data_IF_772802806736
#
_entry.id   IF_772802806736
#
_cell.length_a   1.000
_cell.length_b   1.000
_cell.length_c   1.000
_cell.angle_alpha   90.00
_cell.angle_beta   90.00
_cell.angle_gamma   90.00
#
_symmetry.space_group_name_H-M   'P 1'
#
loop_
_entity.id
_entity.type
_entity.pdbx_description
1 polymer ?
#
# COMPACT_ATOMS: atom_id res chain seq x y z
N UNK A 1 -43.71 16.10 -4.01
CA UNK A 1 -42.69 16.59 -5.25
C UNK A 1 -41.80 17.53 -4.66
N UNK A 2 -42.14 17.84 -2.86
CA UNK A 2 -41.09 19.03 -2.10
C UNK A 2 -39.61 17.54 -1.69
N UNK A 3 -40.37 16.87 -1.23
CA UNK A 3 -39.26 15.71 -1.21
C UNK A 3 -38.33 15.12 -2.15
N UNK A 4 -38.45 15.12 -3.39
CA UNK A 4 -37.69 15.16 -4.65
C UNK A 4 -36.54 16.22 -5.02
N UNK A 5 -37.46 17.46 -4.55
CA UNK A 5 -36.75 18.83 -4.70
C UNK A 5 -35.66 19.07 -3.94
N UNK A 6 -35.86 18.67 -2.57
CA UNK A 6 -35.10 18.74 -1.26
C UNK A 6 -33.64 17.64 -1.68
N UNK A 7 -33.87 16.75 -2.38
CA UNK A 7 -32.48 16.01 -2.72
C UNK A 7 -31.48 16.81 -3.75
N UNK A 8 -32.15 17.78 -4.79
CA UNK A 8 -30.98 18.75 -5.70
C UNK A 8 -30.54 20.23 -5.21
N UNK A 9 -31.78 20.69 -4.28
CA UNK A 9 -31.98 22.07 -3.68
C UNK A 9 -31.15 21.67 -2.49
N UNK A 10 -30.74 20.67 -1.95
CA UNK A 10 -29.64 20.67 -0.54
C UNK A 10 -28.20 20.67 -0.99
N UNK A 11 -27.85 20.17 -2.32
CA UNK A 11 -26.66 19.42 -2.97
C UNK A 11 -25.73 20.81 -2.31
N UNK A 12 -24.30 20.51 -1.63
CA UNK A 12 -23.65 21.61 -1.47
C UNK A 12 -22.16 21.72 -2.22
N UNK A 13 -21.29 22.99 -3.02
CA UNK A 13 -20.23 22.80 -3.78
C UNK A 13 -19.51 21.35 -3.32
N UNK A 14 -19.11 21.57 -2.08
CA UNK A 14 -18.34 20.74 -1.78
C UNK A 14 -18.59 19.29 -1.92
N UNK A 15 -20.13 19.11 -1.86
CA UNK A 15 -20.76 17.19 -2.45
C UNK A 15 -20.35 17.30 -3.80
N UNK A 16 -20.26 18.38 -4.93
CA UNK A 16 -20.39 18.11 -6.34
C UNK A 16 -18.73 18.45 -6.44
N UNK A 17 -17.90 18.53 -5.78
CA UNK A 17 -16.33 18.69 -5.84
C UNK A 17 -16.23 16.96 -6.01
N UNK A 18 -16.47 16.58 -4.53
CA UNK A 18 -16.52 14.70 -4.04
C UNK A 18 -16.97 14.28 -5.17
N UNK A 19 -18.41 14.71 -5.56
CA UNK A 19 -18.55 13.51 -6.76
C UNK A 19 -18.06 13.29 -8.19
N UNK A 20 -17.31 15.02 -8.51
CA UNK A 20 -16.45 14.54 -9.38
C UNK A 20 -15.28 14.27 -8.69
N UNK A 21 -14.48 13.83 -7.96
CA UNK A 21 -13.49 13.24 -7.40
C UNK A 21 -13.48 11.78 -7.19
N UNK A 22 -14.85 11.57 -6.67
CA UNK A 22 -15.50 10.16 -7.55
C UNK A 22 -15.29 9.64 -8.52
N UNK A 23 -15.93 10.72 -9.94
CA UNK A 23 -16.19 10.03 -11.43
C UNK A 23 -14.50 10.11 -11.92
N UNK A 24 -13.19 10.71 -11.05
CA UNK A 24 -11.81 11.20 -11.62
C UNK A 24 -11.61 9.54 -11.17
N UNK A 25 -11.69 8.76 -9.66
CA UNK A 25 -11.22 7.79 -9.45
C UNK A 25 -11.58 6.35 -10.11
N UNK A 26 -12.90 6.71 -10.53
CA UNK A 26 -13.34 5.71 -11.48
C UNK A 26 -12.99 5.78 -12.60
N UNK A 27 -13.06 6.96 -13.58
CA UNK A 27 -12.12 7.00 -14.74
C UNK A 27 -10.52 6.47 -14.63
N UNK A 28 -9.83 6.89 -13.76
CA UNK A 28 -8.44 6.37 -13.77
C UNK A 28 -9.07 4.87 -13.33
N UNK A 29 -9.50 3.83 -12.58
CA UNK A 29 -9.83 2.86 -11.81
C UNK A 29 -9.38 2.19 -13.71
N UNK A 30 -10.87 2.83 -14.32
CA UNK A 30 -11.60 2.36 -15.95
C UNK A 30 -11.03 2.27 -16.80
N UNK A 31 -9.87 3.51 -17.25
CA UNK A 31 -9.45 4.20 -18.47
C UNK A 31 -8.04 3.70 -18.15
N UNK A 32 -7.16 3.99 -17.18
CA UNK A 32 -5.60 3.77 -16.55
C UNK A 32 -5.38 2.97 -16.04
N UNK A 33 -6.34 1.48 -15.73
CA UNK A 33 -6.61 0.84 -15.14
C UNK A 33 -5.58 0.62 -13.83
N UNK A 34 -5.80 1.82 -13.18
CA UNK A 34 -4.70 2.10 -11.70
C UNK A 34 -6.14 1.74 -10.76
N UNK A 35 -5.25 0.67 -10.24
CA UNK A 35 -6.02 -0.42 -9.01
C UNK A 35 -7.55 -0.78 -9.15
N UNK A 36 -8.07 -1.01 -10.22
CA UNK A 36 -9.80 -1.07 -10.39
C UNK A 36 -10.55 -1.63 -9.35
N UNK A 37 -9.73 -2.87 -8.99
CA UNK A 37 -10.25 -3.62 -8.08
C UNK A 37 -11.00 -2.24 -6.63
N UNK A 38 -10.17 -1.79 -6.20
CA UNK A 38 -10.22 -0.75 -5.54
C UNK A 38 -10.81 0.68 -6.16
N UNK A 39 -10.01 1.22 -6.45
CA UNK A 39 -10.13 2.97 -7.12
C UNK A 39 -12.08 2.41 -7.98
N UNK A 40 -12.67 1.87 -8.21
CA UNK A 40 -14.28 1.96 -9.23
C UNK A 40 -14.97 2.03 -7.85
N UNK A 41 -14.50 0.76 -7.22
CA UNK A 41 -15.84 0.92 -5.60
C UNK A 41 -15.37 1.97 -4.90
N UNK A 42 -14.35 2.70 -4.51
CA UNK A 42 -14.38 3.50 -3.98
C UNK A 42 -14.93 5.23 -4.80
N UNK A 43 -14.41 4.92 -5.56
CA UNK A 43 -14.96 6.51 -6.60
C UNK A 43 -16.43 6.16 -6.45
N UNK A 44 -17.16 4.90 -6.72
CA UNK A 44 -18.69 5.02 -6.55
C UNK A 44 -19.47 4.83 -5.18
N UNK A 45 -18.61 4.57 -4.17
CA UNK A 45 -18.90 4.79 -2.37
C UNK A 45 -18.69 6.87 -2.64
N UNK A 46 -17.53 6.91 -2.90
CA UNK A 46 -17.00 8.34 -2.56
C UNK A 46 -18.65 9.15 -3.12
N UNK A 47 -19.01 8.93 -4.57
CA UNK A 47 -20.76 9.13 -4.96
C UNK A 47 -21.89 9.46 -4.26
N UNK A 48 -21.73 8.15 -3.98
CA UNK A 48 -23.19 7.90 -3.01
C UNK A 48 -23.11 8.22 -1.27
N UNK A 49 -22.02 8.65 -0.65
CA UNK A 49 -22.00 9.20 0.66
C UNK A 49 -22.10 11.02 0.33
N UNK A 50 -21.68 11.29 -0.58
CA UNK A 50 -22.05 12.77 -0.98
C UNK A 50 -23.40 12.97 -1.07
N UNK A 51 -24.37 12.23 -1.71
CA UNK A 51 -25.40 12.39 -1.65
C UNK A 51 -26.30 12.82 -0.57
N UNK A 52 -27.19 14.00 -0.77
CA UNK A 52 -27.88 14.05 0.64
C UNK A 52 -28.90 13.12 0.62
N UNK A 53 -29.60 12.82 1.90
CA UNK A 53 -30.85 12.68 2.39
C UNK A 53 -31.09 11.25 1.74
N UNK A 54 -29.95 10.10 1.68
CA UNK A 54 -29.64 8.96 1.18
C UNK A 54 -29.30 7.88 2.28
N UNK A 55 -30.03 6.78 2.35
CA UNK A 55 -30.06 5.99 3.76
C UNK A 55 -28.72 5.41 3.78
N UNK A 56 -27.40 5.56 3.18
CA UNK A 56 -25.86 5.32 2.89
C UNK A 56 -25.76 6.01 4.03
N UNK A 57 -25.23 7.19 4.55
CA UNK A 57 -25.05 7.64 5.85
C UNK A 57 -26.57 7.77 7.09
N UNK A 58 -25.55 7.75 8.10
CA UNK A 58 -26.53 7.21 9.46
C UNK A 58 -27.92 8.82 9.51
N UNK A 59 -28.90 8.63 9.55
CA UNK A 59 -29.92 9.58 9.56
C UNK A 59 -30.73 9.37 10.68
N UNK A 60 -31.24 10.64 10.97
CA UNK A 60 -32.43 10.74 12.05
C UNK A 60 -33.89 10.47 11.27
N UNK A 61 -34.51 9.28 11.88
CA UNK A 61 -35.59 9.18 10.75
C UNK A 61 -36.91 9.27 11.74
N UNK A 62 -38.12 10.25 12.20
CA UNK A 62 -38.83 9.73 12.82
C UNK A 62 -38.70 9.95 14.89
N UNK A 63 -37.31 10.85 14.48
CA UNK A 63 -36.20 10.73 16.15
C UNK A 63 -35.83 9.43 16.59
N UNK A 64 -35.35 8.73 15.84
CA UNK A 64 -34.67 7.50 15.58
C UNK A 64 -33.61 7.92 14.78
N UNK A 65 -32.21 7.35 15.11
CA UNK A 65 -31.26 7.61 14.71
C UNK A 65 -30.86 6.15 13.97
N UNK A 66 -31.22 6.22 12.47
CA UNK A 66 -30.90 4.78 11.48
C UNK A 66 -29.06 5.00 11.64
N UNK A 67 -28.19 3.92 11.89
CA UNK A 67 -27.32 3.71 11.45
C UNK A 67 -26.96 3.25 9.64
N UNK A 68 -26.51 4.18 8.65
CA UNK A 68 -26.31 4.19 7.60
C UNK A 68 -25.30 2.59 7.30
N UNK A 69 -25.93 1.81 6.04
CA UNK A 69 -25.00 0.88 5.36
C UNK A 69 -23.36 0.99 5.48
N UNK A 70 -22.70 1.90 4.86
CA UNK A 70 -21.93 2.38 4.89
C UNK A 70 -20.69 2.73 6.44
N UNK A 71 -21.67 2.87 7.64
CA UNK A 71 -21.21 3.41 8.86
C UNK A 71 -20.99 1.94 9.32
N UNK A 72 -22.07 0.82 9.06
CA UNK A 72 -21.90 -0.30 9.47
C UNK A 72 -20.51 -1.34 8.63
N UNK A 73 -20.69 -1.15 7.56
CA UNK A 73 -19.70 -1.63 6.91
C UNK A 73 -17.82 -1.31 8.02
N UNK A 74 -18.22 0.62 7.57
CA UNK A 74 -16.39 0.58 8.47
C UNK A 74 -16.44 0.40 9.93
N UNK A 75 -17.33 0.33 10.70
CA UNK A 75 -17.33 -0.11 11.74
C UNK A 75 -16.55 -1.76 11.96
N UNK A 76 -17.91 -2.43 11.37
CA UNK A 76 -17.19 -3.88 10.94
C UNK A 76 -16.07 -4.97 10.24
N UNK A 77 -15.94 -3.99 9.24
CA UNK A 77 -14.77 -4.28 8.46
C UNK A 77 -13.19 -3.18 8.65
N UNK A 78 -13.30 -2.31 8.65
CA UNK A 78 -12.55 -1.32 9.20
C UNK A 78 -11.70 -1.03 10.57
N UNK A 79 -12.52 -0.71 11.14
CA UNK A 79 -12.45 -0.10 12.74
C UNK A 79 -12.52 -1.38 13.34
N UNK A 80 -12.71 -3.04 12.93
CA UNK A 80 -12.54 -3.94 13.13
C UNK A 80 -10.97 -4.52 12.94
N UNK A 81 -10.17 -3.70 11.73
CA UNK A 81 -9.25 -4.15 11.04
C UNK A 81 -9.47 -5.54 9.86
N UNK A 82 -10.48 -5.86 10.12
CA UNK A 82 -10.59 -6.92 9.58
C UNK A 82 -10.37 -6.91 7.82
N UNK A 83 -10.50 -5.81 7.16
CA UNK A 83 -11.04 -6.05 6.00
C UNK A 83 -8.93 -6.03 5.45
N UNK A 84 -8.42 -5.18 6.05
CA UNK A 84 -6.91 -5.04 5.56
C UNK A 84 -6.17 -6.52 5.98
N UNK A 85 -7.06 -7.26 7.17
CA UNK A 85 -6.29 -8.29 7.52
C UNK A 85 -6.24 -9.46 6.52
N UNK A 86 -7.82 -9.60 6.08
CA UNK A 86 -7.95 -10.39 5.26
C UNK A 86 -7.41 -10.60 3.78
N UNK A 87 -7.35 -9.33 3.35
CA UNK A 87 -6.31 -8.86 2.27
C UNK A 87 -5.04 -9.08 1.93
N UNK A 88 -4.48 -9.49 3.46
CA UNK A 88 -3.25 -9.96 3.70
C UNK A 88 -3.00 -11.49 3.22
N UNK A 89 -3.90 -12.11 3.59
CA UNK A 89 -4.03 -13.30 3.24
C UNK A 89 -3.81 -13.43 2.35
N UNK A 90 -4.74 -13.22 1.11
CA UNK A 90 -4.66 -13.06 -0.20
C UNK A 90 -3.39 -12.53 -0.76
N UNK A 91 -2.88 -11.38 -0.39
CA UNK A 91 -1.35 -10.93 -0.78
C UNK A 91 -0.50 -11.85 -0.76
N UNK A 92 -0.37 -12.48 0.86
CA UNK A 92 0.96 -13.43 0.95
C UNK A 92 0.46 -14.90 0.14
N UNK A 93 -0.89 -15.32 -0.08
CA UNK A 93 -0.97 -16.52 -0.91
C UNK A 93 -0.30 -16.13 -2.36
N UNK A 94 -0.38 -14.76 -3.03
CA UNK A 94 -0.27 -14.46 -4.06
C UNK A 94 1.67 -14.55 -4.58
N UNK A 95 2.29 -14.28 -3.67
CA UNK A 95 3.92 -13.59 -3.09
C UNK A 95 4.41 -15.07 -2.94
N UNK A 96 5.45 -15.15 -4.11
CA UNK A 96 6.67 -16.20 -4.26
C UNK A 96 7.35 -15.62 -3.56
N UNK A 97 7.86 -15.89 -2.17
CA UNK A 97 9.07 -15.45 -1.71
C UNK A 97 10.62 -16.56 -2.14
N UNK A 98 10.60 -17.49 -3.25
CA UNK A 98 11.73 -17.74 -3.62
C UNK A 98 12.97 -17.24 -3.95
N UNK A 99 12.89 -16.24 -4.45
CA UNK A 99 13.75 -15.12 -5.45
C UNK A 99 14.81 -14.38 -3.79
N UNK A 100 13.26 -14.03 -3.32
CA UNK A 100 14.03 -13.72 -1.60
C UNK A 100 15.21 -14.61 -1.33
N UNK A 101 14.39 -15.64 -1.28
CA UNK A 101 15.07 -17.08 -0.22
C UNK A 101 16.60 -17.57 -1.11
N UNK A 102 17.03 -17.32 -2.13
CA UNK A 102 17.71 -17.66 -3.43
C UNK A 102 19.14 -15.85 -3.08
N UNK A 103 18.24 -15.26 -2.71
CA UNK A 103 19.22 -14.22 -2.45
C UNK A 103 18.53 -13.12 -1.10
N UNK A 104 19.18 -13.85 0.26
CA UNK A 104 18.13 -13.38 1.34
C UNK A 104 18.88 -11.85 1.65
N UNK A 105 19.97 -11.62 0.78
CA UNK A 105 20.87 -10.15 0.87
C UNK A 105 20.08 -9.25 0.50
N UNK A 106 18.64 -9.40 -0.39
CA UNK A 106 17.55 -8.50 -1.35
C UNK A 106 16.59 -7.98 0.09
N UNK A 107 16.42 -8.81 1.93
CA UNK A 107 15.91 -8.08 2.59
C UNK A 107 16.66 -6.49 2.99
N UNK A 108 17.73 -6.55 2.61
CA UNK A 108 18.64 -5.02 3.13
C UNK A 108 17.44 -3.97 2.05
N UNK A 109 17.52 -4.26 0.67
CA UNK A 109 16.87 -3.54 0.31
C UNK A 109 15.45 -2.92 0.98
N UNK A 110 14.36 -4.00 1.04
CA UNK A 110 13.07 -3.51 1.93
C UNK A 110 13.40 -2.86 2.74
N UNK A 111 14.54 -2.86 3.60
CA UNK A 111 14.61 -2.18 4.86
C UNK A 111 14.97 -0.77 4.58
N UNK A 112 15.92 -0.58 3.83
CA UNK A 112 16.67 0.54 3.42
C UNK A 112 15.23 1.63 2.15
N UNK A 113 14.64 0.82 1.59
CA UNK A 113 13.42 1.28 0.81
C UNK A 113 12.38 1.98 2.02
N UNK A 114 12.19 1.55 3.47
CA UNK A 114 11.88 2.23 4.15
C UNK A 114 11.96 4.04 4.78
N UNK A 115 12.84 4.43 4.28
CA UNK A 115 13.67 5.39 4.56
C UNK A 115 12.87 6.55 4.47
N UNK A 116 11.98 6.80 3.50
CA UNK A 116 11.06 8.29 3.00
C UNK A 116 9.68 8.21 4.77
N UNK A 117 9.35 7.05 5.08
CA UNK A 117 8.12 6.66 5.68
C UNK A 117 9.30 7.62 7.32
N UNK A 118 9.98 7.80 7.66
CA UNK A 118 10.81 7.83 8.98
C UNK A 118 11.29 9.39 8.42
N UNK A 119 11.31 9.43 7.07
CA UNK A 119 11.96 11.01 6.93
C UNK A 119 10.84 11.81 6.62
N UNK A 120 9.44 11.32 6.48
CA UNK A 120 8.38 11.96 6.60
C UNK A 120 7.98 12.32 7.53
N UNK A 121 7.84 11.31 8.47
CA UNK A 121 7.05 11.44 9.78
C UNK A 121 8.10 12.73 10.99
N UNK A 122 8.84 12.66 10.22
CA UNK A 122 10.50 14.09 11.12
C UNK A 122 9.61 15.03 10.03
N UNK A 123 9.42 15.56 8.88
CA UNK A 123 9.32 16.61 7.95
C UNK A 123 7.63 17.06 8.19
N UNK A 124 6.72 15.95 8.72
CA UNK A 124 5.39 16.60 9.10
C UNK A 124 5.23 16.52 10.43
N UNK A 125 6.10 16.94 11.40
CA UNK A 125 6.10 16.91 12.54
C UNK A 125 6.42 18.38 12.54
N UNK A 126 7.51 18.31 11.83
CA UNK A 126 8.06 19.36 11.43
C UNK A 126 7.03 20.99 11.35
N UNK A 127 6.12 20.22 10.41
CA UNK A 127 5.24 21.32 9.34
C UNK A 127 3.52 21.25 10.53
N UNK A 128 3.72 20.66 12.08
CA UNK A 128 2.73 21.07 12.90
C UNK A 128 1.90 20.08 13.33
N UNK A 129 2.32 18.42 12.25
CA UNK A 129 1.18 17.70 12.62
C UNK A 129 1.66 17.22 13.85
N UNK A 130 0.36 16.31 14.61
CA UNK A 130 1.17 15.69 16.15
C UNK A 130 1.70 14.36 15.10
N UNK A 131 2.48 13.89 16.23
CA UNK A 131 3.16 12.54 15.71
C UNK A 131 2.80 11.42 15.11
N UNK A 132 1.31 10.97 15.97
CA UNK A 132 0.61 9.86 15.44
C UNK A 132 0.02 10.49 14.25
N UNK A 133 0.08 11.78 13.85
CA UNK A 133 -0.65 12.25 12.83
C UNK A 133 0.55 11.87 11.55
N UNK A 134 1.64 11.91 11.63
CA UNK A 134 3.00 12.12 11.16
C UNK A 134 3.17 10.74 10.84
N UNK A 135 3.34 9.88 11.70
CA UNK A 135 3.25 8.26 11.60
C UNK A 135 2.34 7.91 10.65
N UNK A 136 1.10 8.09 10.69
CA UNK A 136 0.17 7.64 9.95
C UNK A 136 0.32 8.31 8.29
N UNK A 137 0.82 9.32 8.30
CA UNK A 137 1.08 10.02 6.54
C UNK A 137 2.22 9.51 6.10
N UNK A 138 3.57 9.30 7.18
CA UNK A 138 4.82 8.45 6.57
C UNK A 138 4.70 6.88 6.36
N UNK A 139 4.05 6.65 6.67
CA UNK A 139 3.37 4.78 6.42
C UNK A 139 2.97 4.98 4.92
N UNK A 140 2.15 6.03 4.15
CA UNK A 140 1.88 6.15 2.77
C UNK A 140 3.33 5.74 1.73
N UNK A 141 3.99 6.31 2.42
CA UNK A 141 5.18 5.94 1.31
C UNK A 141 5.73 4.73 1.14
N UNK A 142 5.14 3.71 1.92
CA UNK A 142 5.71 1.92 1.64
C UNK A 142 4.92 1.30 0.89
N UNK A 143 3.79 2.38 0.18
CA UNK A 143 3.15 1.71 -1.34
C UNK A 143 2.03 0.74 -0.92
N UNK A 144 2.05 0.56 0.47
CA UNK A 144 1.48 -0.70 0.85
C UNK A 144 -0.38 0.26 1.41
N UNK A 145 -1.29 -0.18 0.68
CA UNK A 145 -2.96 0.33 1.65
C UNK A 145 -3.15 -0.35 2.68
N UNK A 146 -3.48 -1.55 2.73
CA UNK A 146 -3.55 -2.87 3.85
C UNK A 146 -2.74 -2.02 5.02
N UNK A 147 -1.63 -1.78 5.39
CA UNK A 147 -0.70 -1.40 6.21
C UNK A 147 -1.00 0.35 6.73
N UNK A 148 -1.73 0.80 5.51
CA UNK A 148 -1.75 2.53 5.41
C UNK A 148 -2.86 2.39 6.42
N UNK A 149 -3.73 1.90 5.95
CA UNK A 149 -5.04 1.68 6.98
C UNK A 149 -5.07 1.26 7.88
N UNK A 150 -4.60 0.14 8.34
CA UNK A 150 -4.33 -0.32 9.64
C UNK A 150 -3.46 0.37 10.59
N UNK A 151 -2.58 1.28 9.97
CA UNK A 151 -1.87 2.03 11.10
C UNK A 151 -2.39 3.51 11.28
N UNK A 152 -3.43 3.87 10.18
CA UNK A 152 -4.09 5.22 10.00
C UNK A 152 -5.25 5.09 11.50
N UNK A 153 -6.13 3.90 10.92
CA UNK A 153 -7.53 3.63 12.02
C UNK A 153 -6.71 3.63 13.18
N UNK A 154 -5.25 3.38 13.56
CA UNK A 154 -4.89 2.96 15.32
C UNK A 154 -4.54 4.73 15.53
N UNK A 155 -4.15 5.14 14.54
CA UNK A 155 -3.02 6.87 15.10
C UNK A 155 -3.83 7.60 14.96
N UNK A 156 -4.74 7.91 13.65
CA UNK A 156 -5.31 8.92 13.59
C UNK A 156 -6.80 8.57 12.69
N UNK A 157 -7.63 7.53 13.02
CA UNK A 157 -8.82 7.42 12.49
C UNK A 157 -9.09 8.91 11.75
N UNK A 158 -9.29 9.68 12.16
CA UNK A 158 -10.22 11.30 11.27
C UNK A 158 -9.13 11.48 9.98
N UNK A 159 -7.69 10.71 9.73
CA UNK A 159 -7.00 11.00 8.73
C UNK A 159 -7.35 9.64 7.89
N UNK A 160 -7.97 8.89 8.11
CA UNK A 160 -7.81 7.25 7.46
C UNK A 160 -8.54 7.94 6.06
N UNK A 161 -9.70 8.10 5.52
CA UNK A 161 -10.18 8.41 4.58
C UNK A 161 -9.00 9.52 3.06
N UNK A 162 -8.20 10.51 3.65
CA UNK A 162 -7.19 11.31 3.06
C UNK A 162 -6.07 10.38 2.66
N UNK A 163 -5.88 9.28 3.81
CA UNK A 163 -4.20 8.16 3.78
C UNK A 163 -4.68 7.40 3.03
N UNK A 164 -6.00 6.91 3.24
CA UNK A 164 -6.22 5.63 1.71
C UNK A 164 -6.35 5.57 0.78
N UNK A 165 -6.91 7.06 0.06
CA UNK A 165 -6.60 7.73 -1.32
C UNK A 165 -5.16 8.16 -1.38
N UNK A 166 -4.43 8.86 -0.75
CA UNK A 166 -3.12 8.64 -0.99
C UNK A 166 -2.28 7.82 -0.99
N UNK A 167 -2.15 6.34 -0.41
CA UNK A 167 -1.30 5.45 -0.28
C UNK A 167 -1.89 4.63 -1.92
N UNK A 168 -3.55 4.64 -2.28
CA UNK A 168 -3.55 3.59 -3.12
C UNK A 168 -3.74 4.43 -4.69
N UNK A 169 -3.42 5.55 -4.64
CA UNK A 169 -3.38 6.75 -5.77
C UNK A 169 -2.00 6.78 -6.35
N UNK A 170 -1.11 6.63 -5.21
CA UNK A 170 0.69 6.04 -4.93
C UNK A 170 1.18 4.93 -5.98
N UNK A 171 -0.05 3.98 -5.06
CA UNK A 171 0.52 2.89 -5.55
C UNK A 171 0.04 2.03 -7.36
N UNK A 172 -0.72 2.61 -7.68
CA UNK A 172 -1.12 3.17 -8.94
C UNK A 172 -0.35 3.83 -10.02
N UNK A 173 0.41 5.17 -9.09
CA UNK A 173 1.19 6.01 -9.84
C UNK A 173 2.95 5.37 -10.30
N UNK A 174 2.69 4.43 -9.77
CA UNK A 174 4.15 3.72 -9.19
C UNK A 174 4.88 3.78 -10.51
N UNK A 175 4.21 3.56 -12.08
CA UNK A 175 5.14 3.27 -13.39
C UNK A 175 5.40 4.56 -13.63
N UNK A 176 4.85 5.52 -12.91
CA UNK A 176 5.08 7.26 -13.45
C UNK A 176 6.06 8.00 -12.58
N UNK A 177 5.73 7.87 -11.02
CA UNK A 177 6.50 8.30 -10.63
C UNK A 177 8.44 7.60 -9.67
N UNK A 178 8.15 6.57 -9.37
CA UNK A 178 9.42 5.89 -9.64
C UNK A 178 10.77 5.93 -10.96
N UNK A 179 10.41 5.57 -11.86
CA UNK A 179 11.52 6.10 -13.09
C UNK A 179 11.30 7.56 -12.96
N UNK A 180 10.69 8.44 -12.59
CA UNK A 180 11.34 10.17 -12.58
C UNK A 180 12.34 9.74 -11.33
N UNK A 181 11.90 9.84 -10.01
CA UNK A 181 12.52 9.37 -8.80
C UNK A 181 13.79 8.74 -9.27
N UNK A 182 14.18 7.76 -9.67
CA UNK A 182 15.35 6.80 -9.63
C UNK A 182 16.51 7.39 -11.26
N UNK A 183 15.92 8.08 -11.87
CA UNK A 183 16.51 8.81 -12.79
C UNK A 183 17.37 10.02 -12.30
N UNK A 184 16.47 10.50 -11.58
CA UNK A 184 17.20 11.91 -10.77
C UNK A 184 18.37 11.38 -9.74
N UNK A 185 18.11 10.67 -9.50
CA UNK A 185 19.77 9.79 -8.77
C UNK A 185 20.31 8.81 -8.82
N UNK A 186 19.97 8.50 -10.65
CA UNK A 186 21.10 7.12 -10.77
C UNK A 186 21.68 7.98 -12.32
N UNK A 187 23.33 7.72 -13.21
CA UNK A 187 23.15 8.15 -14.02
C UNK A 187 23.34 7.35 -15.10
N UNK A 188 23.07 7.10 -16.14
CA UNK A 188 23.12 5.88 -17.56
C UNK A 188 23.81 4.70 -17.20
N UNK A 189 25.13 5.08 -16.82
CA UNK A 189 25.76 4.10 -16.82
C UNK A 189 25.90 3.13 -15.46
N UNK A 190 25.16 3.62 -14.59
CA UNK A 190 24.77 2.64 -13.61
C UNK A 190 23.57 1.75 -13.54
N UNK A 191 22.29 2.77 -14.40
CA UNK A 191 21.31 1.63 -14.79
C UNK A 191 21.54 0.43 -15.83
N UNK A 192 22.74 0.71 -16.57
CA UNK A 192 23.18 -0.21 -17.36
C UNK A 192 23.84 -1.50 -16.56
N UNK A 193 24.78 -1.75 -15.22
CA UNK A 193 24.40 -2.21 -14.78
C UNK A 193 24.07 -3.55 -14.78
N UNK A 194 24.74 -4.87 -15.04
CA UNK A 194 24.59 -6.41 -15.73
C UNK A 194 24.34 -7.19 -14.51
N UNK A 195 23.48 -7.73 -13.80
CA UNK A 195 23.26 -8.46 -12.69
C UNK A 195 23.27 -10.10 -13.39
N UNK A 196 24.24 -10.95 -12.66
CA UNK A 196 23.70 -12.47 -13.79
C UNK A 196 23.33 -13.32 -12.63
N UNK A 197 22.11 -13.57 -12.70
CA UNK A 197 21.34 -14.58 -12.07
C UNK A 197 21.28 -15.71 -11.58
N UNK A 198 21.61 -16.52 -10.74
CA UNK A 198 22.13 -17.68 -11.07
C UNK A 198 21.05 -18.24 -10.06
N UNK A 199 20.22 -19.35 -10.76
CA UNK A 199 19.13 -19.79 -9.96
C UNK A 199 19.38 -21.15 -9.11
N UNK A 200 18.89 -20.99 -7.80
CA UNK A 200 19.60 -21.84 -7.35
C UNK A 200 18.36 -22.75 -6.82
N UNK A 201 18.00 -23.69 -6.37
CA UNK A 201 17.00 -24.36 -6.11
C UNK A 201 16.78 -24.35 -4.10
N UNK A 202 15.83 -23.76 -4.13
CA UNK A 202 15.18 -23.61 -2.67
C UNK A 202 14.17 -24.89 -2.45
N UNK A 203 14.76 -25.51 -1.41
CA UNK A 203 14.15 -27.17 -0.81
C UNK A 203 12.54 -26.27 -0.47
N UNK A 204 11.62 -27.26 -0.63
CA UNK A 204 10.20 -27.30 -0.45
C UNK A 204 10.39 -26.77 1.28
N UNK A 205 10.71 -27.50 1.74
CA UNK A 205 10.91 -27.44 3.62
C UNK A 205 11.36 -25.71 3.97
N UNK A 206 12.11 -25.37 2.79
CA UNK A 206 12.83 -23.85 3.54
C UNK A 206 11.66 -23.37 3.24
N UNK A 207 10.43 -23.43 2.37
CA UNK A 207 9.48 -22.46 1.83
C UNK A 207 8.42 -22.95 2.44
N UNK A 208 8.10 -23.80 3.39
CA UNK A 208 6.96 -24.18 4.32
C UNK A 208 7.72 -23.25 5.63
N UNK A 209 8.85 -23.23 6.19
CA UNK A 209 9.76 -23.20 7.08
C UNK A 209 9.62 -21.85 6.87
N UNK A 210 10.10 -21.11 6.06
CA UNK A 210 10.22 -19.73 5.86
C UNK A 210 8.87 -18.71 6.45
N UNK A 211 7.91 -18.70 6.10
CA UNK A 211 6.14 -17.97 6.61
C UNK A 211 6.21 -18.17 7.93
N UNK A 212 6.82 -19.15 8.72
CA UNK A 212 6.09 -19.54 9.98
C UNK A 212 7.40 -19.02 10.89
N UNK A 213 8.70 -19.06 10.44
CA UNK A 213 9.90 -17.96 10.88
C UNK A 213 9.77 -16.50 11.27
N UNK A 214 9.81 -15.91 9.60
CA UNK A 214 9.82 -14.74 10.02
C UNK A 214 8.35 -13.86 10.68
N UNK A 215 6.80 -15.12 11.03
CA UNK A 215 6.31 -14.44 11.86
C UNK A 215 6.51 -14.56 13.32
N UNK A 216 7.13 -15.73 13.59
CA UNK A 216 7.55 -15.68 14.93
C UNK A 216 9.20 -14.37 15.10
N UNK A 217 10.05 -14.15 14.11
CA UNK A 217 10.64 -13.04 14.50
C UNK A 217 10.12 -12.04 14.30
N UNK A 218 8.94 -12.00 13.60
CA UNK A 218 8.23 -10.39 13.68
C UNK A 218 7.41 -10.03 14.87
N UNK A 219 7.31 -10.95 15.03
CA UNK A 219 6.56 -11.54 16.69
C UNK A 219 7.67 -10.75 18.38
N UNK A 220 8.52 -10.72 17.94
CA UNK A 220 10.16 -11.05 18.96
C UNK A 220 9.94 -9.33 18.25
N UNK A 221 10.40 -8.70 17.18
CA UNK A 221 10.79 -7.03 17.27
C UNK A 221 9.55 -6.35 16.96
N UNK A 222 8.32 -6.63 16.35
CA UNK A 222 7.16 -5.82 16.63
C UNK A 222 6.22 -6.64 16.66
N UNK A 223 5.77 -6.62 18.17
CA UNK A 223 3.99 -7.95 18.73
C UNK A 223 2.89 -7.08 17.94
N UNK A 224 3.24 -5.54 18.01
CA UNK A 224 2.21 -5.27 17.26
C UNK A 224 1.33 -5.57 16.03
N UNK A 225 2.85 -5.66 15.05
CA UNK A 225 2.91 -5.96 13.87
C UNK A 225 2.39 -7.64 13.40
N UNK A 226 2.05 -8.28 14.69
CA UNK A 226 2.27 -9.64 14.09
C UNK A 226 0.88 -10.24 13.18
N UNK A 227 -0.22 -9.20 13.51
CA UNK A 227 -1.56 -9.42 12.84
C UNK A 227 -1.28 -9.67 11.38
N UNK A 228 -0.73 -8.48 11.11
CA UNK A 228 -0.28 -8.35 9.58
C UNK A 228 0.29 -9.14 9.14
N UNK A 229 1.52 -9.29 9.43
CA UNK A 229 2.94 -10.23 8.88
C UNK A 229 2.50 -11.36 9.44
N UNK A 230 1.40 -12.23 10.61
CA UNK A 230 0.81 -13.49 10.77
C UNK A 230 -0.47 -13.90 9.26
N UNK A 231 -0.76 -12.68 9.21
CA UNK A 231 -2.05 -12.97 8.01
C UNK A 231 -1.37 -13.34 7.03
N UNK A 232 -0.42 -12.07 6.52
CA UNK A 232 0.84 -12.66 4.94
C UNK A 232 0.90 -14.14 5.20
N UNK A 233 1.80 -14.08 6.09
CA UNK A 233 2.76 -15.16 6.04
C UNK A 233 1.99 -16.26 5.96
N UNK A 234 0.44 -16.65 6.18
CA UNK A 234 -0.38 -17.71 6.81
C UNK A 234 -0.70 -17.78 5.35
N UNK A 235 -1.42 -16.73 4.67
CA UNK A 235 -1.25 -16.41 3.12
C UNK A 235 -0.28 -17.57 2.20
N UNK A 236 1.09 -17.02 2.37
CA UNK A 236 1.85 -17.77 2.04
C UNK A 236 2.29 -18.87 1.97
N UNK A 237 1.91 -19.72 3.83
CA UNK A 237 2.16 -20.86 3.77
C UNK A 237 0.50 -21.67 2.87
N UNK A 238 -0.40 -21.39 3.08
CA UNK A 238 -1.30 -21.61 2.14
C UNK A 238 -0.67 -21.71 0.63
N UNK A 239 -0.14 -20.88 0.22
CA UNK A 239 0.47 -21.74 -1.21
C UNK A 239 1.52 -23.03 -0.69
N UNK A 240 2.40 -22.31 -0.44
CA UNK A 240 3.98 -23.21 -0.15
C UNK A 240 3.80 -24.62 0.47
N UNK A 241 2.46 -25.07 0.92
CA UNK A 241 2.32 -26.24 1.79
C UNK A 241 2.00 -27.42 0.33
N UNK A 242 1.41 -26.99 -0.56
CA UNK A 242 1.38 -28.20 -1.33
C UNK A 242 0.41 -28.99 -1.13
N UNK A 243 -0.91 -28.98 0.03
CA UNK A 243 -1.82 -29.45 0.19
C UNK A 243 -3.25 -28.66 0.38
N UNK A 244 -3.07 -27.15 0.03
CA UNK A 244 -4.01 -26.38 0.47
C UNK A 244 -4.18 -25.73 -0.95
N UNK A 245 -3.92 -26.20 -2.06
CA UNK A 245 -3.62 -25.54 -3.31
C UNK A 245 -5.27 -24.77 -3.63
N UNK A 246 -6.11 -25.60 -2.98
CA UNK A 246 -7.77 -24.67 -3.37
C UNK A 246 -7.86 -23.43 -2.87
N UNK A 247 -7.56 -23.89 -1.35
CA UNK A 247 -7.13 -22.31 -0.42
C UNK A 247 -6.70 -21.12 -1.00
N UNK A 248 -5.54 -21.35 -1.54
CA UNK A 248 -4.45 -20.58 -1.69
C UNK A 248 -5.10 -19.97 -3.14
N UNK A 249 -6.20 -20.33 -4.20
CA UNK A 249 -6.45 -20.00 -5.47
C UNK A 249 -7.82 -19.42 -4.64
N UNK A 250 -8.44 -19.75 -4.00
CA UNK A 250 -9.29 -19.01 -3.78
C UNK A 250 -9.07 -17.80 -2.79
N UNK A 251 -7.71 -17.53 -1.65
CA UNK A 251 -7.10 -16.77 -1.07
C UNK A 251 -7.12 -15.87 -2.37
N UNK A 252 -6.08 -15.31 -3.62
CA UNK A 252 -5.56 -14.91 -4.45
C UNK A 252 -6.63 -14.41 -5.41
N UNK A 253 -7.45 -15.24 -5.30
CA UNK A 253 -8.59 -14.78 -6.34
C UNK A 253 -10.14 -14.35 -5.42
N UNK A 254 -10.99 -15.11 -4.80
CA UNK A 254 -12.09 -14.96 -4.72
C UNK A 254 -11.92 -13.58 -3.48
N UNK A 255 -11.17 -14.01 -2.49
CA UNK A 255 -10.84 -13.50 -1.05
C UNK A 255 -10.45 -12.23 -1.64
N UNK A 256 -9.51 -11.96 -2.63
CA UNK A 256 -8.77 -10.24 -2.52
C UNK A 256 -9.93 -9.50 -2.94
N UNK A 257 -10.27 -10.43 -4.11
CA UNK A 257 -11.68 -9.35 -4.85
C UNK A 257 -12.83 -8.98 -4.00
N UNK A 258 -13.56 -10.10 -3.15
CA UNK A 258 -14.59 -9.96 -2.26
C UNK A 258 -14.26 -8.45 -1.15
N UNK A 259 -12.87 -9.01 -0.67
CA UNK A 259 -12.59 -8.06 0.57
C UNK A 259 -12.00 -6.39 -0.57
N UNK A 260 -11.83 -6.25 -1.63
CA UNK A 260 -11.44 -5.58 -1.90
C UNK A 260 -12.77 -4.54 -2.83
N UNK A 261 -13.77 -5.18 -2.99
CA UNK A 261 -15.01 -4.24 -3.22
C UNK A 261 -15.84 -3.34 -1.98
N UNK A 262 -15.44 -4.49 -1.00
CA UNK A 262 -15.88 -4.05 0.66
C UNK A 262 -14.91 -3.33 1.29
N UNK A 263 -13.67 -3.23 0.93
CA UNK A 263 -12.59 -2.27 1.72
C UNK A 263 -12.91 -0.37 1.02
N UNK A 264 -12.86 -1.02 -1.11
CA UNK A 264 -13.15 0.41 -1.18
C UNK A 264 -14.49 0.74 -1.29
N UNK A 265 -15.72 0.35 -0.99
CA UNK A 265 -17.10 0.99 -0.69
C UNK A 265 -17.17 1.64 0.40
N UNK A 266 -16.73 0.94 1.80
CA UNK A 266 -16.14 1.41 2.99
C UNK A 266 -15.53 2.40 3.28
N UNK A 267 -14.53 2.26 2.55
CA UNK A 267 -13.52 3.99 3.16
C UNK A 267 -14.25 4.89 2.29
N UNK A 268 -14.86 4.89 1.27
CA UNK A 268 -15.50 6.25 1.13
C UNK A 268 -16.49 6.89 2.21
N UNK A 269 -17.10 6.29 3.04
CA UNK A 269 -17.61 6.48 4.28
C UNK A 269 -16.72 8.12 4.88
N UNK A 270 -15.20 8.02 4.52
CA UNK A 270 -14.57 8.94 5.16
C UNK A 270 -14.03 9.96 4.18
N UNK A 271 -14.99 9.59 3.11
CA UNK A 271 -14.65 10.99 2.02
C UNK A 271 -15.86 11.64 1.65
N UNK A 272 -16.37 12.07 2.79
CA UNK A 272 -17.70 13.18 2.95
C UNK A 272 -17.15 14.48 2.99
N UNK A 273 -17.53 15.52 1.78
CA UNK A 273 -17.30 16.38 1.77
C UNK A 273 -16.54 17.54 2.68
N UNK A 274 -17.35 17.53 3.67
CA UNK A 274 -16.78 18.03 5.43
C UNK A 274 -15.91 17.56 6.04
N UNK A 275 -15.38 16.69 5.99
CA UNK A 275 -14.17 15.50 6.18
C UNK A 275 -13.07 15.77 5.43
N UNK A 276 -13.39 15.78 3.84
CA UNK A 276 -11.80 15.39 2.73
C UNK A 276 -11.99 16.92 2.89
N UNK A 277 -12.68 17.87 2.21
CA UNK A 277 -12.05 19.02 1.59
C UNK A 277 -11.27 19.75 2.41
N UNK A 278 -10.53 19.46 2.81
CA UNK A 278 -9.57 20.80 3.78
C UNK A 278 -7.95 20.73 3.49
N UNK A 279 -7.37 21.81 3.76
CA UNK A 279 -5.93 22.03 4.03
C UNK A 279 -5.39 20.82 4.20
N UNK A 280 -5.94 20.35 5.21
CA UNK A 280 -4.85 19.09 5.34
C UNK A 280 -4.59 17.82 5.25
N UNK A 281 -5.89 17.87 4.13
CA UNK A 281 -6.17 16.62 3.25
C UNK A 281 -5.10 16.83 1.97
N UNK A 282 -5.07 18.33 1.63
CA UNK A 282 -3.89 18.26 0.59
C UNK A 282 -2.49 18.41 0.63
N UNK A 283 -2.05 18.38 2.33
CA UNK A 283 -0.65 18.17 2.85
C UNK A 283 -0.05 16.80 2.97
N UNK A 284 -1.42 15.89 3.58
CA UNK A 284 -1.40 14.24 3.41
C UNK A 284 -1.16 13.85 2.46
N UNK A 285 -1.77 14.52 1.14
CA UNK A 285 -1.50 14.19 0.14
C UNK A 285 0.20 14.35 -0.59
N UNK A 286 0.42 15.51 -0.18
CA UNK A 286 1.48 16.10 -0.88
C UNK A 286 2.49 15.11 0.07
N UNK A 287 2.56 15.55 1.24
CA UNK A 287 3.75 14.44 2.14
C UNK A 287 4.03 12.94 1.79
N UNK A 288 2.38 11.82 1.30
CA UNK A 288 2.37 11.06 0.85
C UNK A 288 3.95 10.69 -0.36
N UNK A 289 3.25 11.56 -1.22
CA UNK A 289 3.91 11.78 -2.66
C UNK A 289 5.46 11.97 -2.17
N UNK A 290 5.63 12.95 -1.27
CA UNK A 290 7.33 13.07 -0.88
C UNK A 290 7.81 11.47 -0.31
N UNK A 291 7.32 11.32 1.04
CA UNK A 291 7.76 9.80 1.23
C UNK A 291 7.85 9.01 0.39
N UNK A 292 6.76 8.70 -0.40
CA UNK A 292 6.88 7.36 -2.04
C UNK A 292 7.90 7.74 -2.53
N UNK A 293 8.55 9.09 -3.09
CA UNK A 293 9.77 9.35 -4.05
C UNK A 293 10.93 8.86 -2.71
N UNK A 294 11.24 9.64 -1.47
CA UNK A 294 12.22 9.31 -0.45
C UNK A 294 12.55 8.12 -0.28
N UNK A 295 10.88 7.08 -0.15
CA UNK A 295 11.44 5.63 -0.49
C UNK A 295 12.42 4.68 -1.64
N UNK A 296 12.19 5.30 -2.72
CA UNK A 296 12.40 4.59 -3.84
C UNK A 296 14.14 5.93 -3.78
N UNK A 297 14.26 6.69 -3.58
CA UNK A 297 15.70 7.04 -3.34
C UNK A 297 16.26 6.40 -2.30
N UNK A 298 16.02 6.18 -1.28
CA UNK A 298 16.50 5.49 -0.32
C UNK A 298 17.12 4.32 -0.67
N UNK A 299 16.39 3.81 -1.37
CA UNK A 299 16.90 2.01 -1.66
C UNK A 299 17.79 2.88 -2.64
N UNK A 300 17.29 3.33 -3.69
CA UNK A 300 18.35 3.43 -4.40
C UNK A 300 19.53 3.76 -4.18
N UNK A 301 19.72 5.24 -3.17
CA UNK A 301 21.10 5.55 -2.44
C UNK A 301 21.70 4.45 -1.66
N UNK A 302 20.93 3.65 -0.94
CA UNK A 302 21.62 2.31 0.18
C UNK A 302 22.51 1.42 -1.17
N UNK A 303 21.64 0.83 -2.49
CA UNK A 303 22.77 0.07 -3.54
C UNK A 303 23.76 0.84 -3.80
N UNK A 304 23.74 2.26 -3.65
CA UNK A 304 25.04 3.06 -4.27
C UNK A 304 26.02 3.20 -3.21
N UNK A 305 25.50 3.45 -2.14
CA UNK A 305 26.28 2.91 -1.16
C UNK A 305 27.35 1.55 -0.49
N UNK A 306 26.03 0.36 -0.79
CA UNK A 306 26.74 -0.68 -0.94
C UNK A 306 27.85 -1.07 -1.87
N UNK A 307 27.55 -0.17 -3.39
CA UNK A 307 29.03 -0.56 -4.32
C UNK A 307 30.02 -0.31 -4.30
N UNK A 308 29.99 1.06 -3.11
CA UNK A 308 31.37 1.44 -2.67
C UNK A 308 32.29 0.27 -2.48
N UNK A 309 31.60 -0.48 -1.71
CA UNK A 309 32.40 -2.02 -1.05
C UNK A 309 32.11 -3.00 -1.62
N UNK A 310 31.54 -2.98 -2.75
CA UNK A 310 31.54 -4.40 -3.55
C UNK A 310 32.27 -4.33 -4.54
N UNK A 311 32.88 -5.50 -4.77
CA UNK A 311 34.03 -5.72 -6.15
C UNK A 311 32.48 -6.24 -7.37
N UNK A 312 31.68 -7.01 -7.13
CA UNK A 312 30.69 -6.81 -8.27
C UNK A 312 29.60 -5.86 -7.81
N UNK A 313 29.02 -4.69 -8.92
CA UNK A 313 28.48 -4.19 -8.48
C UNK A 313 27.25 -4.03 -8.80
N UNK A 314 26.45 -3.50 -8.27
CA UNK A 314 24.55 -4.18 -8.19
C UNK A 314 23.96 -2.84 -8.65
N UNK A 315 23.33 -3.04 -9.71
CA UNK A 315 22.09 -2.51 -10.41
C UNK A 315 21.52 -1.32 -9.45
N UNK A 316 21.71 -0.21 -9.34
CA UNK A 316 20.92 0.66 -8.29
C UNK A 316 19.74 0.69 -8.17
N UNK A 317 19.11 0.55 -9.25
CA UNK A 317 17.79 0.83 -9.77
C UNK A 317 17.03 -0.65 -9.10
N UNK A 318 17.65 -1.36 -8.33
CA UNK A 318 17.02 -2.62 -7.60
C UNK A 318 16.70 -2.26 -6.51
N UNK A 319 17.20 -1.45 -6.08
CA UNK A 319 17.25 -0.11 -4.15
C UNK A 319 16.00 0.20 -3.94
N UNK A 320 14.89 0.22 -5.17
CA UNK A 320 13.65 1.27 -5.40
C UNK A 320 13.35 0.09 -5.60
N UNK A 321 13.11 -1.17 -5.94
CA UNK A 321 11.94 -2.57 -6.05
C UNK A 321 12.11 -2.45 -4.19
N UNK A 322 12.11 -2.47 -3.10
CA UNK A 322 12.12 -2.19 -1.68
C UNK A 322 10.88 -2.04 -1.31
N UNK A 323 10.02 -1.28 -2.19
CA UNK A 323 8.76 -0.70 -1.79
C UNK A 323 7.87 -1.69 -1.96
N UNK A 324 6.76 -1.57 -1.13
CA UNK A 324 5.80 -2.83 -1.00
C UNK A 324 4.42 -2.89 -2.21
N UNK A 325 4.96 -1.81 -3.39
CA UNK A 325 4.08 -2.19 -4.63
C UNK A 325 4.24 -3.40 -5.35
N UNK A 326 3.91 -4.49 -4.65
CA UNK A 326 4.30 -5.74 -5.14
C UNK A 326 2.86 -6.44 -6.46
N UNK A 327 3.02 -6.50 -8.04
CA UNK A 327 4.42 -6.92 -8.49
C UNK A 327 4.49 -5.50 -9.44
N UNK A 328 4.30 -4.39 -8.81
CA UNK A 328 4.41 -3.53 -9.99
C UNK A 328 5.74 -2.63 -9.89
N UNK A 329 6.18 -2.87 -8.83
CA UNK A 329 7.49 -1.89 -8.94
C UNK A 329 8.95 -2.63 -9.21
N UNK A 330 8.90 -3.95 -9.58
CA UNK A 330 10.04 -4.96 -9.89
C UNK A 330 9.99 -5.06 -11.48
N UNK A 331 8.67 -4.71 -11.58
CA UNK A 331 8.54 -4.84 -13.24
C UNK A 331 8.49 -3.63 -13.80
N UNK A 332 8.53 -2.58 -13.09
CA UNK A 332 8.94 -0.61 -13.46
C UNK A 332 10.57 -1.12 -13.70
N UNK A 333 10.94 -1.99 -13.03
CA UNK A 333 12.37 -1.41 -12.90
C UNK A 333 13.09 -2.38 -13.89
N UNK A 334 12.87 -3.85 -14.13
CA UNK A 334 12.74 -4.56 -15.25
C UNK A 334 12.67 -3.66 -16.47
N UNK A 335 11.63 -2.89 -16.55
CA UNK A 335 11.35 -2.56 -18.01
C UNK A 335 12.32 -1.27 -18.37
N UNK A 336 12.75 -0.06 -17.11
CA UNK A 336 13.46 0.63 -17.31
C UNK A 336 15.24 0.19 -17.27
N UNK A 337 15.61 -1.08 -17.41
CA UNK A 337 16.84 -1.61 -17.47
C UNK A 337 16.79 -2.41 -18.90
N UNK A 338 16.13 -3.14 -19.41
CA UNK A 338 15.69 -3.01 -20.89
C UNK A 338 15.87 -1.87 -21.60
N UNK A 339 14.91 -0.87 -21.05
CA UNK A 339 15.21 0.07 -22.05
C UNK A 339 16.40 0.71 -22.16
N UNK A 340 17.28 1.07 -21.11
CA UNK A 340 18.91 1.16 -20.63
C UNK A 340 19.16 0.29 -21.49
N UNK A 341 19.31 -0.68 -21.73
CA UNK A 341 20.32 -1.92 -22.55
C UNK A 341 19.37 -3.28 -22.48
N UNK A 342 18.93 -3.23 -23.67
CA UNK A 342 17.91 -5.09 -24.37
C UNK A 342 18.12 -5.79 -23.40
N UNK A 343 19.64 -6.17 -23.15
CA UNK A 343 20.47 -7.13 -22.66
C UNK A 343 20.11 -7.54 -21.14
N UNK A 344 19.58 -6.61 -20.41
CA UNK A 344 19.75 -6.53 -18.58
C UNK A 344 18.61 -6.82 -18.17
N UNK A 345 18.60 -7.94 -17.91
CA UNK A 345 17.87 -9.01 -17.09
C UNK A 345 18.05 -8.83 -15.61
N UNK A 346 16.96 -7.71 -15.12
CA UNK A 346 17.60 -7.22 -13.18
C UNK A 346 16.29 -8.02 -12.62
N UNK A 347 14.88 -8.58 -13.47
CA UNK A 347 13.42 -9.14 -12.64
C UNK A 347 13.82 -9.92 -11.26
N UNK A 348 14.79 -11.05 -11.57
CA UNK A 348 14.45 -11.96 -10.11
C UNK A 348 15.31 -11.18 -9.30
N UNK A 349 16.08 -10.00 -9.03
CA UNK A 349 16.73 -9.49 -8.25
C UNK A 349 15.80 -8.62 -7.99
N UNK A 350 14.73 -7.77 -8.82
CA UNK A 350 14.45 -6.47 -8.39
C UNK A 350 12.61 -7.55 -7.93
N UNK A 351 12.22 -8.63 -7.79
CA UNK A 351 10.93 -9.50 -7.41
C UNK A 351 11.79 -9.56 -5.99
N UNK A 352 12.77 -9.62 -5.96
CA UNK A 352 13.53 -10.44 -4.39
C UNK A 352 13.49 -8.96 -3.43
N UNK A 353 13.82 -8.25 -3.75
CA UNK A 353 13.80 -6.88 -3.30
C UNK A 353 12.56 -6.26 -2.77
N UNK A 354 11.32 -6.63 -3.42
CA UNK A 354 10.36 -6.13 -3.76
C UNK A 354 9.39 -7.07 -2.92
N UNK A 355 9.85 -7.68 -2.91
CA UNK A 355 9.04 -9.25 -1.97
C UNK A 355 9.44 -9.08 -0.22
N UNK A 356 11.00 -8.47 -0.22
CA UNK A 356 11.06 -7.80 0.76
C UNK A 356 10.60 -6.90 1.53
N UNK A 357 10.23 -5.67 0.48
CA UNK A 357 9.07 -4.56 0.86
C UNK A 357 8.39 -5.36 1.73
N UNK A 358 7.37 -5.57 0.87
CA UNK A 358 6.09 -6.20 1.53
C UNK A 358 6.59 -6.89 3.13
N UNK A 359 7.42 -7.63 3.36
CA UNK A 359 7.81 -7.97 5.11
C UNK A 359 8.39 -6.56 5.77
N UNK A 360 9.22 -5.62 4.98
CA UNK A 360 9.44 -4.73 5.51
C UNK A 360 8.92 -3.16 6.01
N UNK A 361 7.57 -3.12 5.38
CA UNK A 361 6.91 -2.28 5.33
C UNK A 361 5.63 -3.01 6.57
N UNK A 362 5.07 -3.71 6.74
CA UNK A 362 4.60 -4.67 7.65
C UNK A 362 5.08 -4.64 8.84
N UNK A 363 6.31 -4.37 8.96
CA UNK A 363 7.22 -4.34 10.77
C UNK A 363 7.91 -3.00 10.77
N UNK A 364 7.64 -2.13 9.79
CA UNK A 364 7.93 -0.56 9.95
C UNK A 364 6.17 0.12 10.09
N UNK A 365 5.33 -0.22 9.90
CA UNK A 365 3.91 -0.36 10.47
C UNK A 365 3.44 -0.78 12.01
N UNK A 366 4.17 -1.53 11.76
CA UNK A 366 3.97 -2.33 13.21
C UNK A 366 5.15 -1.52 14.35
N UNK A 367 6.67 -0.90 13.85
CA UNK A 367 7.24 -0.20 14.46
C UNK A 367 6.42 1.31 14.94
N UNK A 368 6.11 1.56 13.46
CA UNK A 368 5.23 3.41 14.59
C UNK A 368 4.00 3.15 15.19
N UNK A 369 3.46 1.77 14.93
CA UNK A 369 2.31 1.89 16.34
C UNK A 369 3.04 0.92 17.31
N UNK A 370 3.88 0.66 17.64
CA UNK A 370 4.82 0.38 18.84
C UNK A 370 5.12 1.34 19.58
N UNK A 371 5.82 2.10 18.43
CA UNK A 371 6.38 3.52 19.05
C UNK A 371 5.19 4.96 19.74
N UNK A 372 4.24 5.15 18.74
CA UNK A 372 3.11 6.18 19.05
C UNK A 372 1.59 5.74 19.04
N UNK A 373 1.46 4.20 19.82
CA UNK A 373 0.25 4.03 20.53
C UNK A 373 0.00 4.76 21.51
#
# INVERSE_FOLDING_TARGET
METLIEGITSITMGQIIMMLIGSILMYLGIKKEYEPTLLVPMGLGTILVNFPGTGVLTQTLGGVQQEGVFEILFKAGIGTELFPLLIFIGIGAMIDFGPLLQNPFMLLFGAAAQFGIFFVVVVAVLCGFDIREAASIGIIGAADGPTAIFVANTLAEDLLGPITVAAYSYMALVPIIQPIAIKAVTTKKERQIRMHYKAENVSQTTKILFPIIITVVAGFIAPISLPLVGFLMFGNLLRECGVLDRLSLTAQNELVNIVSILLGLTISFKMQATEFLNLQTLMIIAFGLVAFIMDSIGGVLFAKLLNLFRKEKINPMIGAAGISAFPMSSRVIQKMATEEDPQNFVLMYAVGANVSGQIASVIAGGLLLAFFS
#
